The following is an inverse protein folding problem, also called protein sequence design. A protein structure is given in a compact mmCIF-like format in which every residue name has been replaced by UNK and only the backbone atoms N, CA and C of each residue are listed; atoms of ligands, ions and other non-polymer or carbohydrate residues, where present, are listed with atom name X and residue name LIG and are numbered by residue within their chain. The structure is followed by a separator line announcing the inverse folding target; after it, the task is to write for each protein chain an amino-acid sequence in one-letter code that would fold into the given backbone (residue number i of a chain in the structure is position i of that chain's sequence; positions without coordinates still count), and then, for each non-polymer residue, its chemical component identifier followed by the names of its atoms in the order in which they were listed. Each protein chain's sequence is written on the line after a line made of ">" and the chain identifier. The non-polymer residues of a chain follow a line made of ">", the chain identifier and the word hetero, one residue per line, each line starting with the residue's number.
data_IF_121755690511
#
_entry.id   IF_121755690511
#
_cell.length_a   1.000
_cell.length_b   1.000
_cell.length_c   1.000
_cell.angle_alpha   90.00
_cell.angle_beta   90.00
_cell.angle_gamma   90.00
#
_symmetry.space_group_name_H-M   'P 1'
#
loop_
_entity.id
_entity.type
_entity.pdbx_description
1 polymer ?
#
# COMPACT_ATOMS: atom_id res chain seq x y z
N UNK A 1 11.71 -8.00 -18.66
CA UNK A 1 10.89 -7.86 -17.96
C UNK A 1 10.38 -6.21 -17.77
N UNK A 2 9.24 -5.36 -18.43
CA UNK A 2 9.60 -3.88 -18.38
C UNK A 2 8.43 -3.53 -16.58
N UNK A 3 8.90 -2.73 -16.21
CA UNK A 3 7.95 -2.53 -14.68
C UNK A 3 7.98 -1.20 -14.97
N UNK A 4 6.69 -0.73 -15.36
CA UNK A 4 6.10 1.23 -15.06
C UNK A 4 5.32 1.07 -13.68
N UNK A 5 5.36 2.78 -12.84
CA UNK A 5 4.90 2.89 -11.86
C UNK A 5 4.36 4.56 -12.56
N UNK A 6 3.08 4.29 -12.75
CA UNK A 6 2.47 5.59 -12.78
C UNK A 6 1.33 6.04 -12.30
N UNK A 7 1.64 7.37 -11.55
CA UNK A 7 0.27 7.95 -11.04
C UNK A 7 -0.94 7.61 -11.50
N UNK A 8 -1.90 6.61 -11.20
CA UNK A 8 -3.39 6.59 -11.71
C UNK A 8 -4.15 7.93 -11.59
N UNK A 9 -5.20 8.20 -12.17
CA UNK A 9 -5.99 9.41 -12.38
C UNK A 9 -7.46 8.96 -12.31
N UNK A 10 -8.34 9.71 -12.48
CA UNK A 10 -9.61 9.71 -12.61
C UNK A 10 -10.25 8.52 -14.01
N UNK A 11 -9.44 8.90 -14.92
CA UNK A 11 -8.96 7.72 -16.43
C UNK A 11 -8.99 6.44 -16.14
N UNK A 12 -7.97 6.06 -14.99
CA UNK A 12 -8.08 4.60 -15.15
C UNK A 12 -7.37 3.86 -13.58
N UNK A 13 -8.13 4.81 -12.81
CA UNK A 13 -8.11 4.61 -10.99
C UNK A 13 -9.09 3.63 -11.11
N UNK A 14 -9.98 3.51 -11.90
CA UNK A 14 -11.25 1.71 -11.72
C UNK A 14 -10.05 0.84 -12.10
N UNK A 15 -8.93 0.86 -12.27
CA UNK A 15 -7.70 -0.51 -12.52
C UNK A 15 -7.60 -0.88 -10.89
N UNK A 16 -7.39 0.44 -9.98
CA UNK A 16 -7.07 -0.28 -8.33
C UNK A 16 -7.97 -0.76 -8.22
N UNK A 17 -9.13 0.45 -8.19
CA UNK A 17 -10.63 -0.35 -7.46
C UNK A 17 -11.00 -1.79 -7.49
N UNK A 18 -10.53 -2.22 -9.07
CA UNK A 18 -11.01 -3.23 -9.34
C UNK A 18 -10.10 -4.37 -8.19
N UNK A 19 -8.98 -4.11 -8.39
CA UNK A 19 -7.76 -4.56 -7.61
C UNK A 19 -8.05 -4.84 -5.87
N UNK A 20 -8.57 -3.64 -5.33
CA UNK A 20 -8.64 -3.51 -4.10
C UNK A 20 -9.53 -4.83 -3.03
N UNK A 21 -10.73 -5.01 -3.94
CA UNK A 21 -11.45 -6.47 -3.29
C UNK A 21 -10.27 -7.37 -2.83
N UNK A 22 -9.56 -8.10 -4.28
CA UNK A 22 -8.56 -9.14 -3.99
C UNK A 22 -7.24 -8.10 -2.84
N UNK A 23 -7.27 -7.20 -2.42
CA UNK A 23 -5.85 -6.90 -1.60
C UNK A 23 -6.73 -6.88 -0.26
N UNK A 24 -7.73 -6.70 0.10
CA UNK A 24 -8.21 -7.00 1.18
C UNK A 24 -8.98 -8.11 1.72
N UNK A 25 -9.43 -9.22 0.69
CA UNK A 25 -9.19 -10.94 0.74
C UNK A 25 -7.96 -11.27 0.89
N UNK A 26 -6.51 -10.97 0.21
CA UNK A 26 -5.14 -11.45 0.84
C UNK A 26 -5.18 -11.19 2.25
N UNK A 27 -5.45 -9.90 2.69
CA UNK A 27 -4.75 -9.58 4.02
C UNK A 27 -5.79 -9.88 4.95
N UNK A 28 -7.12 -10.02 4.64
CA UNK A 28 -7.90 -11.04 5.75
C UNK A 28 -7.90 -12.45 5.89
N UNK A 29 -6.92 -12.81 4.70
CA UNK A 29 -6.01 -14.15 4.62
C UNK A 29 -4.90 -14.63 5.55
N UNK A 30 -4.02 -13.28 5.70
CA UNK A 30 -2.82 -13.03 6.82
C UNK A 30 -3.32 -12.71 8.40
N UNK A 31 -4.37 -12.04 8.16
CA UNK A 31 -5.03 -11.42 10.03
C UNK A 31 -6.00 -12.18 10.51
N UNK A 32 -6.58 -13.57 9.41
CA UNK A 32 -7.25 -14.30 9.78
C UNK A 32 -9.19 -13.54 9.79
N UNK A 33 -9.14 -12.16 9.47
CA UNK A 33 -10.17 -11.59 9.56
C UNK A 33 -11.37 -12.38 8.87
N UNK A 34 -13.00 -12.64 9.17
CA UNK A 34 -13.56 -12.29 8.21
C UNK A 34 -14.62 -11.49 7.35
N UNK A 35 -15.42 -11.77 6.72
CA UNK A 35 -16.11 -10.81 6.02
C UNK A 35 -17.34 -10.35 6.58
N UNK A 36 -17.85 -9.39 6.05
CA UNK A 36 -18.69 -9.20 6.44
C UNK A 36 -19.82 -9.99 6.37
N UNK A 37 -21.69 -9.37 6.80
CA UNK A 37 -22.40 -10.28 6.60
C UNK A 37 -22.70 -10.31 4.80
N UNK A 38 -22.52 -9.81 4.04
CA UNK A 38 -22.54 -9.27 3.07
C UNK A 38 -21.37 -10.17 1.88
N UNK A 39 -20.36 -10.86 2.71
CA UNK A 39 -19.02 -11.15 2.41
C UNK A 39 -18.48 -10.30 1.45
N UNK A 40 -18.19 -8.77 2.13
CA UNK A 40 -17.39 -8.02 1.86
C UNK A 40 -16.61 -8.11 2.70
N UNK A 41 -15.15 -7.77 2.28
CA UNK A 41 -13.87 -7.66 3.63
C UNK A 41 -13.83 -5.95 3.77
N UNK A 42 -14.70 -5.39 4.24
CA UNK A 42 -14.71 -3.93 4.93
C UNK A 42 -15.90 -3.46 5.80
N UNK A 43 -15.69 -2.65 6.31
CA UNK A 43 -16.80 -2.28 7.66
C UNK A 43 -18.18 -3.06 7.13
N UNK A 44 -18.99 -3.21 8.34
CA UNK A 44 -20.51 -3.91 8.60
C UNK A 44 -21.44 -3.80 7.68
N UNK A 45 -21.75 -1.81 7.46
CA UNK A 45 -22.18 -1.04 7.07
C UNK A 45 -21.96 -1.32 4.30
N UNK A 46 -21.20 -1.81 4.54
CA UNK A 46 -20.76 -2.15 2.81
C UNK A 46 -21.26 -3.38 2.57
N UNK A 47 -21.83 -2.79 1.74
CA UNK A 47 -22.76 -4.04 1.19
C UNK A 47 -22.81 -5.10 -0.18
N UNK A 48 -21.99 -3.82 -1.37
CA UNK A 48 -21.51 -4.46 -2.48
C UNK A 48 -20.50 -3.86 -2.51
N UNK A 49 -19.95 -4.29 -3.77
CA UNK A 49 -18.58 -4.20 -4.25
C UNK A 49 -18.77 -3.10 -5.01
N UNK A 50 -19.83 -2.38 -4.91
CA UNK A 50 -19.97 -1.16 -5.79
C UNK A 50 -19.76 0.03 -4.63
N UNK A 51 -20.72 0.10 -3.23
CA UNK A 51 -19.93 1.01 -2.39
C UNK A 51 -18.81 0.45 -1.98
N UNK A 52 -17.64 -0.38 -1.90
CA UNK A 52 -16.48 -0.68 -1.83
C UNK A 52 -15.45 0.59 -2.53
N UNK A 53 -16.30 -0.02 -4.03
CA UNK A 53 -15.31 1.07 -5.47
C UNK A 53 -15.29 1.95 -5.06
N UNK A 54 -17.08 2.58 -4.18
CA UNK A 54 -16.85 4.34 -4.38
C UNK A 54 -16.20 4.70 -3.33
N UNK A 55 -15.84 3.84 -1.80
CA UNK A 55 -14.99 4.24 -0.85
C UNK A 55 -13.52 4.85 -1.59
N UNK A 56 -13.07 4.60 -2.42
CA UNK A 56 -11.75 4.24 -2.97
C UNK A 56 -11.71 5.66 -3.90
N UNK A 57 -12.80 6.16 -3.79
CA UNK A 57 -12.84 7.36 -4.95
C UNK A 57 -11.77 8.74 -4.18
N UNK A 58 -12.17 8.56 -3.18
CA UNK A 58 -10.74 9.66 -2.32
C UNK A 58 -9.61 9.94 -3.14
N UNK A 59 -9.26 8.54 -3.60
CA UNK A 59 -7.60 9.09 -3.71
C UNK A 59 -7.57 9.42 -4.89
N UNK A 60 -8.55 9.56 -5.49
CA UNK A 60 -9.16 10.51 -7.14
C UNK A 60 -9.70 11.76 -7.64
N UNK A 61 -9.74 12.38 -6.36
CA UNK A 61 -10.15 13.33 -5.74
C UNK A 61 -9.51 14.46 -5.03
N UNK A 62 -7.94 14.06 -4.51
CA UNK A 62 -7.57 14.73 -3.85
C UNK A 62 -5.64 14.30 -4.26
N UNK A 63 -5.72 14.60 -5.62
CA UNK A 63 -4.26 14.32 -6.20
C UNK A 63 -3.38 14.82 -6.00
N UNK A 64 -3.34 16.52 -5.38
CA UNK A 64 -2.43 16.80 -4.96
C UNK A 64 -1.79 16.49 -3.85
N UNK A 65 -2.07 15.76 -2.71
CA UNK A 65 -2.19 14.84 -1.39
C UNK A 65 -2.14 13.49 -1.33
N UNK A 66 -2.78 12.96 -2.28
CA UNK A 66 -2.96 11.41 -2.31
C UNK A 66 -2.68 10.89 -3.91
N UNK A 67 -1.45 10.22 -3.58
CA UNK A 67 -0.71 9.38 -5.17
C UNK A 67 -1.14 7.72 -5.42
N UNK A 68 -2.06 7.37 -6.02
CA UNK A 68 -2.54 6.32 -5.89
C UNK A 68 -1.64 5.83 -6.98
N UNK A 69 -0.54 5.01 -7.13
CA UNK A 69 0.50 4.69 -8.24
C UNK A 69 -0.26 3.18 -8.67
N UNK A 70 -0.35 2.95 -9.86
CA UNK A 70 -0.67 1.59 -10.82
C UNK A 70 0.46 1.07 -11.04
N UNK A 71 1.22 -0.19 -10.80
CA UNK A 71 1.83 -0.84 -11.06
C UNK A 71 1.70 -1.36 -12.40
N UNK A 72 2.39 -1.75 -12.88
CA UNK A 72 1.94 -2.19 -14.75
C UNK A 72 3.40 -3.15 -14.50
N UNK A 73 3.19 -4.73 -15.84
CA UNK A 73 4.62 -5.16 -15.73
C UNK A 73 3.95 -5.49 -17.54
N UNK A 74 4.83 -5.13 -18.74
CA UNK A 74 4.65 -5.21 -19.79
C UNK A 74 3.41 -4.99 -19.92
N UNK A 75 2.90 -3.66 -20.16
CA UNK A 75 1.56 -3.29 -20.56
C UNK A 75 0.07 -4.03 -19.27
N UNK A 76 0.26 -5.36 -18.91
CA UNK A 76 -0.39 -5.62 -17.79
C UNK A 76 -0.67 -4.67 -16.06
N UNK A 77 -1.77 -4.54 -15.54
CA UNK A 77 -1.88 -4.36 -14.37
C UNK A 77 -1.51 -5.25 -13.03
N UNK A 78 -0.51 -4.74 -12.72
CA UNK A 78 0.07 -6.48 -11.71
C UNK A 78 0.01 -5.55 -10.11
N UNK A 79 -0.13 -4.00 -10.16
CA UNK A 79 -0.77 -4.07 -8.44
C UNK A 79 -0.93 -2.63 -8.24
N UNK A 80 -0.88 -2.17 -7.30
CA UNK A 80 -0.48 -0.56 -6.84
C UNK A 80 0.09 -0.33 -5.38
N UNK A 81 0.05 0.99 -5.31
CA UNK A 81 0.73 1.32 -4.42
C UNK A 81 -0.15 3.03 -4.07
N UNK A 82 -0.30 2.95 -2.52
CA UNK A 82 -1.34 3.99 -1.91
C UNK A 82 -0.28 5.12 -1.18
N UNK A 83 0.27 6.27 -1.88
CA UNK A 83 0.68 7.28 -0.92
C UNK A 83 -0.27 8.54 -0.67
N UNK A 84 -0.14 8.81 0.86
CA UNK A 84 -0.61 9.83 1.39
C UNK A 84 0.44 11.13 1.45
N UNK A 85 0.40 12.28 1.79
CA UNK A 85 0.80 13.41 2.32
C UNK A 85 -0.19 14.22 2.66
N UNK A 86 0.63 15.60 3.21
CA UNK A 86 -0.54 16.84 3.67
C UNK A 86 -1.34 16.31 4.78
N UNK A 87 -2.39 16.92 4.84
CA UNK A 87 -3.33 16.59 5.36
C UNK A 87 -3.72 14.87 6.38
N UNK A 88 -3.10 14.16 5.32
CA UNK A 88 -3.47 12.86 5.39
C UNK A 88 -2.53 12.13 6.02
N UNK A 89 -0.98 12.66 6.66
CA UNK A 89 -0.09 12.13 7.30
C UNK A 89 -0.24 13.32 8.76
N UNK A 90 0.99 11.94 9.93
CA UNK A 90 0.95 12.73 10.90
C UNK A 90 2.20 13.64 10.86
N UNK A 91 1.86 14.77 11.76
CA UNK A 91 2.35 15.99 11.84
C UNK A 91 3.98 15.89 11.65
N UNK A 92 5.03 14.97 11.58
CA UNK A 92 6.36 14.36 11.76
C UNK A 92 6.88 14.16 9.72
N UNK A 93 5.91 13.92 9.52
CA UNK A 93 5.71 13.09 8.17
C UNK A 93 5.05 13.63 7.20
N UNK A 94 6.46 13.98 5.88
CA UNK A 94 5.76 14.45 4.58
C UNK A 94 5.03 13.43 3.48
N UNK A 95 4.99 11.70 3.90
CA UNK A 95 4.67 11.04 3.15
C UNK A 95 4.34 9.96 3.92
N UNK A 96 3.67 8.66 3.47
CA UNK A 96 3.01 7.65 4.31
C UNK A 96 2.67 6.77 3.13
N UNK A 97 3.33 5.96 3.17
CA UNK A 97 2.65 4.30 1.98
C UNK A 97 1.49 3.67 2.89
N UNK A 98 -0.03 4.24 2.77
CA UNK A 98 -1.11 3.42 2.78
C UNK A 98 -0.83 2.03 2.52
N UNK A 99 -0.89 1.38 1.26
CA UNK A 99 -1.54 0.48 0.80
C UNK A 99 0.03 -0.07 -0.38
N UNK A 100 0.64 -1.12 -0.04
CA UNK A 100 1.27 -2.21 -1.31
C UNK A 100 0.70 -3.40 -1.70
N UNK A 101 -0.03 -3.41 -2.85
CA UNK A 101 -0.42 -4.94 -3.41
C UNK A 101 0.20 -5.20 -4.27
N UNK A 102 0.23 -6.20 -4.70
CA UNK A 102 0.47 -6.77 -5.98
C UNK A 102 0.22 -8.56 -6.45
N UNK A 103 -0.98 -8.35 -7.79
CA UNK A 103 -1.25 -9.64 -7.82
C UNK A 103 -0.34 -10.80 -7.98
N UNK A 104 -1.03 -11.92 -7.52
CA UNK A 104 -0.72 -13.10 -6.84
C UNK A 104 0.22 -13.75 -8.47
N UNK A 105 0.18 -13.93 -9.64
CA UNK A 105 0.90 -14.21 -10.60
C UNK A 105 2.60 -13.19 -10.90
N UNK A 106 2.24 -11.94 -10.70
CA UNK A 106 3.80 -11.23 -10.38
C UNK A 106 4.13 -11.26 -9.24
N UNK A 107 3.82 -11.87 -8.43
CA UNK A 107 4.62 -12.00 -6.62
C UNK A 107 6.21 -12.75 -6.87
N UNK A 108 7.27 -13.14 -6.23
CA UNK A 108 8.38 -13.44 -6.14
C UNK A 108 9.13 -13.31 -7.26
N UNK A 109 9.17 -12.51 -8.02
CA UNK A 109 9.88 -12.03 -9.40
C UNK A 109 10.69 -10.62 -8.92
N UNK A 110 10.52 -9.91 -7.77
CA UNK A 110 11.57 -8.46 -7.68
C UNK A 110 10.77 -7.19 -7.99
N UNK A 111 9.50 -7.79 -8.63
CA UNK A 111 8.47 -6.53 -9.24
C UNK A 111 8.41 -5.44 -8.01
N UNK A 112 7.59 -5.91 -7.22
CA UNK A 112 7.58 -5.04 -5.51
C UNK A 112 8.77 -4.25 -5.07
N UNK A 113 9.84 -5.12 -5.15
CA UNK A 113 11.14 -4.17 -5.13
C UNK A 113 11.61 -2.98 -6.10
N UNK A 114 11.11 -3.06 -6.87
CA UNK A 114 11.45 -2.14 -7.90
C UNK A 114 10.65 -1.09 -7.79
N UNK A 115 9.44 -1.85 -7.88
CA UNK A 115 7.85 -0.78 -8.02
C UNK A 115 8.16 0.44 -7.10
N UNK A 116 8.71 -0.18 -5.59
CA UNK A 116 8.80 0.39 -4.65
C UNK A 116 9.68 1.69 -4.45
N UNK A 117 11.23 1.45 -5.07
CA UNK A 117 11.93 2.35 -5.36
C UNK A 117 11.47 3.03 -6.24
N UNK A 118 11.23 2.92 -7.50
CA UNK A 118 10.55 3.92 -7.99
C UNK A 118 9.70 5.27 -7.53
N UNK A 119 8.57 4.79 -6.24
CA UNK A 119 7.67 5.25 -5.74
C UNK A 119 8.57 6.20 -5.19
N UNK A 120 9.47 5.72 -3.98
CA UNK A 120 10.23 6.38 -3.51
C UNK A 120 11.09 8.02 -3.87
N UNK A 121 11.33 7.12 -5.16
CA UNK A 121 12.12 8.56 -5.87
C UNK A 121 11.31 9.08 -6.58
N UNK A 122 9.81 8.95 -6.36
CA UNK A 122 8.64 10.38 -7.23
C UNK A 122 8.75 11.66 -5.67
N UNK A 123 9.15 11.28 -4.75
CA UNK A 123 8.84 12.25 -3.38
C UNK A 123 10.01 12.41 -3.02
N UNK A 124 10.59 13.33 -1.97
CA UNK A 124 11.28 13.48 -0.99
C UNK A 124 11.30 14.32 -0.12
N UNK A 125 11.51 13.83 1.36
CA UNK A 125 10.97 14.25 2.46
C UNK A 125 11.15 13.12 3.60
N UNK A 126 10.42 13.31 4.82
CA UNK A 126 10.21 12.46 5.41
C UNK A 126 9.03 11.19 5.59
N UNK A 127 9.21 9.93 5.28
CA UNK A 127 8.39 9.05 4.90
C UNK A 127 8.26 8.28 6.16
N UNK A 128 7.14 7.74 6.18
CA UNK A 128 6.77 6.91 7.36
C UNK A 128 6.04 5.57 6.77
N UNK A 129 5.63 4.52 7.10
CA UNK A 129 4.60 3.21 7.30
C UNK A 129 5.12 2.62 7.94
N UNK A 130 3.84 1.57 8.07
CA UNK A 130 3.95 0.26 9.18
C UNK A 130 3.33 -0.74 8.47
N UNK A 131 4.14 -2.40 9.03
CA UNK A 131 3.30 -3.12 8.77
C UNK A 131 2.74 -4.00 9.76
N UNK A 132 1.74 -5.28 9.97
CA UNK A 132 1.66 -5.86 10.71
C UNK A 132 2.74 -6.89 11.55
N UNK A 133 2.77 -6.66 12.98
CA UNK A 133 4.05 -7.49 13.57
C UNK A 133 3.58 -8.68 13.63
N UNK A 134 2.84 -9.16 12.95
CA UNK A 134 2.50 -11.17 13.39
C UNK A 134 3.35 -11.92 12.93
N UNK A 135 3.66 -12.79 13.39
CA UNK A 135 3.77 -13.91 12.67
C UNK A 135 3.61 -14.74 11.29
N UNK A 136 2.26 -14.55 10.66
CA UNK A 136 1.79 -14.57 10.01
C UNK A 136 2.21 -13.55 8.30
N UNK A 137 2.96 -12.18 9.06
CA UNK A 137 2.82 -10.95 8.07
C UNK A 137 4.58 -11.16 8.22
N UNK A 138 5.39 -11.84 8.26
CA UNK A 138 6.73 -12.09 7.94
C UNK A 138 7.56 -12.17 6.86
N UNK A 139 6.67 -12.28 6.02
CA UNK A 139 7.41 -11.88 4.55
C UNK A 139 7.40 -10.49 4.31
N UNK A 140 5.75 -9.80 4.52
CA UNK A 140 6.06 -8.32 4.81
C UNK A 140 6.87 -7.54 5.09
N UNK A 141 7.26 -7.71 6.96
CA UNK A 141 8.06 -7.02 7.49
C UNK A 141 9.68 -7.54 6.51
N UNK A 142 9.92 -8.61 6.61
CA UNK A 142 11.40 -8.89 5.54
C UNK A 142 11.44 -7.60 4.58
N UNK A 143 10.21 -7.91 3.70
CA UNK A 143 10.09 -7.17 2.39
C UNK A 143 10.44 -5.51 2.58
N UNK A 144 9.81 -5.35 3.99
CA UNK A 144 9.56 -3.78 3.74
C UNK A 144 11.64 -3.45 4.76
N UNK A 145 11.86 -3.96 5.45
CA UNK A 145 13.48 -3.62 6.12
C UNK A 145 14.18 -4.18 4.70
N UNK A 146 13.91 -5.01 3.99
CA UNK A 146 15.18 -4.92 2.87
C UNK A 146 14.89 -3.35 2.09
N UNK A 147 13.69 -3.00 1.02
CA UNK A 147 13.95 -2.46 1.01
C UNK A 147 14.00 -1.07 1.40
N UNK A 148 13.51 -0.37 2.30
CA UNK A 148 14.00 0.58 3.49
C UNK A 148 15.78 0.58 3.48
N UNK A 149 16.18 -0.48 3.91
CA UNK A 149 17.34 -0.13 4.47
C UNK A 149 18.63 -0.32 3.09
N UNK A 150 18.05 -1.13 1.98
CA UNK A 150 19.16 -0.58 1.04
C UNK A 150 18.45 0.69 0.16
N UNK A 151 17.49 1.30 0.16
CA UNK A 151 17.22 2.84 -0.05
C UNK A 151 17.98 3.56 0.52
N UNK A 152 18.01 3.70 1.77
CA UNK A 152 18.56 4.19 2.71
C UNK A 152 20.15 4.43 3.07
N UNK A 153 20.43 3.38 2.70
CA UNK A 153 22.07 2.55 3.07
C UNK A 153 21.94 2.57 4.40
N UNK A 154 21.06 2.07 4.97
CA UNK A 154 20.60 1.92 6.24
C UNK A 154 20.38 3.17 7.51
N UNK A 155 19.99 4.23 6.73
CA UNK A 155 19.82 4.85 7.85
C UNK A 155 18.00 5.47 7.69
N UNK A 156 17.54 4.31 9.05
CA UNK A 156 15.93 4.48 9.26
C UNK A 156 15.58 3.89 10.25
N UNK A 157 14.69 3.90 10.90
CA UNK A 157 14.60 3.97 12.16
C UNK A 157 13.38 2.67 12.13
N UNK A 158 12.86 2.01 12.88
CA UNK A 158 12.63 0.60 13.10
C UNK A 158 11.80 0.42 14.51
N UNK A 159 10.76 1.02 15.51
CA UNK A 159 9.81 0.55 16.39
C UNK A 159 8.31 -0.37 16.16
N UNK A 160 8.50 -1.04 17.57
CA UNK A 160 7.31 -1.51 17.45
C UNK A 160 6.31 -0.41 18.15
N UNK A 161 4.87 -0.64 17.77
CA UNK A 161 3.98 0.38 18.24
C UNK A 161 2.87 -0.91 18.14
N UNK A 162 1.62 0.33 19.02
CA UNK A 162 0.22 -0.58 18.74
C UNK A 162 -0.52 0.75 18.34
N UNK A 163 -1.34 0.24 17.23
CA UNK A 163 -1.96 1.27 16.53
C UNK A 163 -3.50 0.22 16.07
N UNK A 164 -4.29 1.01 16.43
CA UNK A 164 -5.59 0.58 16.35
C UNK A 164 -5.98 -0.81 17.03
N UNK A 165 -4.83 -0.86 18.31
CA UNK A 165 -5.25 -2.09 19.36
C UNK A 165 -4.06 -3.62 18.37
N UNK A 166 -3.39 -3.03 17.38
CA UNK A 166 -2.55 -4.11 16.71
C UNK A 166 -1.03 -4.01 16.69
N UNK A 167 -0.92 -5.12 17.00
CA UNK A 167 0.76 -4.66 16.88
C UNK A 167 1.51 -4.60 15.41
N UNK A 168 2.48 -2.84 15.06
CA UNK A 168 2.65 -3.02 14.05
C UNK A 168 4.34 -2.69 14.30
N UNK A 169 4.62 -2.93 12.52
CA UNK A 169 6.26 -2.70 12.94
C UNK A 169 6.08 -0.99 12.20
N UNK A 170 6.36 0.08 12.43
CA UNK A 170 6.80 1.38 12.18
C UNK A 170 8.07 1.58 11.65
N UNK A 171 8.02 1.97 10.24
CA UNK A 171 9.37 2.38 9.63
C UNK A 171 9.38 4.12 9.59
N UNK A 172 10.35 4.70 9.86
CA UNK A 172 10.60 5.82 9.33
C UNK A 172 12.34 6.24 8.77
N UNK A 173 12.06 6.90 7.93
CA UNK A 173 13.57 7.51 7.19
C UNK A 173 13.03 8.61 6.56
N UNK A 174 14.11 9.05 5.79
CA UNK A 174 14.45 10.69 4.84
C UNK A 174 15.27 10.32 3.75
N UNK A 175 14.80 10.91 2.43
CA UNK A 175 15.36 10.53 1.47
C UNK A 175 15.90 12.40 0.49
#
# INVERSE_FOLDING_TARGET
>A
MKIEVNLATNKNGFIIKNMYPLYLHDIAGIHGTLPNQYGIFEEEDVRTLQEQYDIQQVWFEHQDELFPYLIMVNNLPAGFCLVGSGKYVCKETDFFIYETFLLSPFRGKGISYHAILEVLNKHHGRWMLFTHATENNKRAQSFWKKVISTYTDEQYTITNETIEEMPKLVFKFEN
#
